data_IF_696237380837
#
_entry.id   IF_696237380837
#
_cell.length_a   1.000
_cell.length_b   1.000
_cell.length_c   1.000
_cell.angle_alpha   90.00
_cell.angle_beta   90.00
_cell.angle_gamma   90.00
#
_symmetry.space_group_name_H-M   'P 1'
#
loop_
_entity.id
_entity.type
_entity.pdbx_description
1 polymer ?
#
# COMPACT_ATOMS: atom_id res chain seq x y z
N UNK A 1 -9.74 9.35 -13.82
CA UNK A 1 -9.85 10.94 -14.39
C UNK A 1 -9.13 11.47 -13.47
N UNK A 2 -9.61 12.09 -11.89
CA UNK A 2 -8.85 12.80 -11.29
C UNK A 2 -7.40 12.55 -11.25
N UNK A 3 -6.82 11.51 -11.17
CA UNK A 3 -5.32 10.87 -10.84
C UNK A 3 -4.57 11.57 -12.25
N UNK A 4 -5.22 11.57 -13.64
CA UNK A 4 -4.87 12.00 -14.84
C UNK A 4 -4.31 13.47 -14.88
N UNK A 5 -5.59 13.96 -14.71
CA UNK A 5 -5.64 15.43 -14.66
C UNK A 5 -4.92 15.84 -13.28
N UNK A 6 -4.53 15.48 -12.59
CA UNK A 6 -3.38 15.81 -11.71
C UNK A 6 -1.98 15.13 -12.04
N UNK A 7 -1.66 14.77 -13.32
CA UNK A 7 -0.78 14.57 -13.96
C UNK A 7 0.12 13.60 -13.23
N UNK A 8 -0.63 12.27 -12.77
CA UNK A 8 -0.15 11.06 -11.84
C UNK A 8 1.20 10.37 -12.99
N UNK A 9 1.82 10.00 -12.55
CA UNK A 9 2.98 8.75 -13.47
C UNK A 9 2.48 7.41 -13.85
N UNK A 10 1.73 7.03 -12.82
CA UNK A 10 1.46 5.70 -12.71
C UNK A 10 -0.06 5.89 -12.42
N UNK A 11 -0.35 4.91 -12.59
CA UNK A 11 -1.97 4.36 -12.16
C UNK A 11 -2.55 3.40 -11.85
N UNK A 12 -2.86 3.39 -10.93
CA UNK A 12 -3.64 1.70 -10.45
C UNK A 12 -5.17 2.18 -10.44
N UNK A 13 -6.23 1.49 -10.89
CA UNK A 13 -7.65 1.61 -10.92
C UNK A 13 -8.52 0.31 -10.13
N UNK A 14 -8.87 0.15 -9.02
CA UNK A 14 -9.64 -0.73 -8.58
C UNK A 14 -10.13 -1.46 -9.55
N UNK A 15 -10.72 -2.45 -9.06
CA UNK A 15 -12.08 -3.58 -9.57
C UNK A 15 -13.21 -3.49 -8.62
N UNK A 16 -14.15 -2.98 -9.24
CA UNK A 16 -15.37 -2.47 -8.67
C UNK A 16 -16.15 -4.20 -7.44
N UNK A 17 -15.29 -5.28 -7.39
CA UNK A 17 -14.97 -6.12 -6.23
C UNK A 17 -14.40 -6.19 -4.74
N UNK A 18 -13.29 -5.00 -5.23
CA UNK A 18 -12.25 -4.70 -4.36
C UNK A 18 -13.09 -4.70 -2.64
N UNK A 19 -13.87 -4.24 -2.48
CA UNK A 19 -14.65 -4.79 -0.90
C UNK A 19 -15.10 -5.76 -0.22
N UNK A 20 -14.86 -7.36 -1.53
CA UNK A 20 -15.86 -8.38 -1.43
C UNK A 20 -14.42 -9.11 -1.51
N UNK A 21 -13.35 -8.99 -2.81
CA UNK A 21 -12.34 -10.41 -2.33
C UNK A 21 -11.30 -9.45 -3.03
N UNK A 22 -10.36 -10.55 -3.55
CA UNK A 22 -9.30 -10.27 -4.77
C UNK A 22 -10.25 -10.18 -6.02
N UNK A 23 -9.52 -9.36 -7.24
CA UNK A 23 -10.22 -9.14 -8.42
C UNK A 23 -10.41 -10.32 -9.51
N UNK A 24 -11.55 -10.31 -9.59
CA UNK A 24 -11.81 -11.84 -10.94
C UNK A 24 -11.17 -11.14 -12.51
N UNK A 25 -10.88 -11.91 -13.05
CA UNK A 25 -10.35 -11.91 -14.37
C UNK A 25 -11.08 -10.58 -15.18
N UNK A 26 -12.83 -10.51 -15.12
CA UNK A 26 -13.63 -9.58 -15.38
C UNK A 26 -13.26 -8.41 -14.77
N UNK A 27 -13.01 -8.44 -13.44
CA UNK A 27 -13.73 -6.83 -12.72
C UNK A 27 -12.00 -6.64 -12.98
N UNK A 28 -10.82 -7.26 -12.98
CA UNK A 28 -9.67 -6.66 -13.59
C UNK A 28 -9.35 -6.05 -14.80
N UNK A 29 -10.66 -6.86 -15.68
CA UNK A 29 -10.16 -6.23 -17.22
C UNK A 29 -11.27 -5.04 -17.13
N UNK A 30 -11.93 -5.21 -16.28
CA UNK A 30 -12.71 -3.80 -16.17
C UNK A 30 -12.47 -2.43 -15.80
N UNK A 31 -11.44 -2.27 -14.96
CA UNK A 31 -10.31 -1.68 -14.48
C UNK A 31 -9.37 -1.36 -15.49
N UNK A 32 -8.64 -2.06 -15.86
CA UNK A 32 -7.42 -1.80 -17.34
C UNK A 32 -8.22 -1.54 -18.08
N UNK A 33 -9.77 -1.27 -18.97
CA UNK A 33 -10.78 -0.91 -19.45
C UNK A 33 -10.77 0.57 -19.34
N UNK A 34 -10.76 0.69 -18.20
CA UNK A 34 -11.15 2.27 -17.32
C UNK A 34 -9.80 3.15 -18.20
N UNK A 35 -8.92 2.74 -17.62
CA UNK A 35 -7.51 3.54 -18.21
C UNK A 35 -7.09 3.48 -19.32
N UNK A 36 -7.66 2.79 -20.08
CA UNK A 36 -7.35 2.61 -21.64
C UNK A 36 -8.79 3.48 -22.27
N UNK A 37 -9.70 3.64 -21.71
CA UNK A 37 -10.80 4.36 -22.34
C UNK A 37 -10.43 5.81 -21.97
N UNK A 38 -9.90 6.24 -20.79
CA UNK A 38 -9.43 7.45 -20.46
C UNK A 38 -7.92 7.93 -21.30
N UNK A 39 -7.21 7.20 -21.76
CA UNK A 39 -5.78 7.19 -22.81
C UNK A 39 -6.18 7.87 -23.78
N UNK A 40 -7.16 6.35 -24.38
CA UNK A 40 -7.66 6.69 -26.12
C UNK A 40 -8.40 7.29 -26.45
N UNK A 41 -9.45 7.21 -25.69
CA UNK A 41 -10.85 8.21 -26.04
C UNK A 41 -11.59 9.41 -25.57
N UNK A 42 -11.11 9.74 -24.52
CA UNK A 42 -11.26 11.15 -23.64
C UNK A 42 -10.58 12.14 -23.75
N UNK A 43 -9.50 12.01 -24.75
CA UNK A 43 -8.37 13.32 -25.12
C UNK A 43 -7.96 13.84 -24.07
N UNK A 44 -8.41 13.66 -22.85
CA UNK A 44 -7.51 13.82 -21.71
C UNK A 44 -6.20 14.18 -21.33
N UNK A 45 -5.42 13.21 -22.64
CA UNK A 45 -3.82 13.59 -22.69
C UNK A 45 -3.43 14.31 -23.57
N UNK A 46 -4.29 15.30 -24.28
CA UNK A 46 -3.92 16.03 -25.45
C UNK A 46 -3.37 17.48 -25.06
N UNK A 47 -3.47 18.17 -23.76
CA UNK A 47 -2.94 19.16 -23.23
C UNK A 47 -2.72 18.85 -21.96
N UNK A 48 -1.82 19.29 -21.78
CA UNK A 48 -0.82 19.64 -20.48
C UNK A 48 -1.43 20.08 -19.14
N UNK A 49 -1.77 20.06 -18.66
CA UNK A 49 -2.84 19.92 -17.18
C UNK A 49 -3.71 21.19 -17.43
N UNK A 50 -4.89 20.14 -17.98
CA UNK A 50 -5.91 21.22 -18.72
C UNK A 50 -6.62 22.36 -17.42
N UNK A 51 -6.39 21.81 -16.73
CA UNK A 51 -7.09 23.19 -15.48
C UNK A 51 -6.02 24.04 -15.21
N UNK A 52 -4.84 24.37 -15.91
CA UNK A 52 -4.32 25.50 -15.85
C UNK A 52 -4.91 27.01 -15.66
N UNK A 53 -5.09 27.85 -14.74
CA UNK A 53 -5.82 29.06 -14.91
C UNK A 53 -7.29 29.28 -14.60
N UNK A 54 -7.54 27.98 -14.21
CA UNK A 54 -8.93 27.67 -13.52
C UNK A 54 -9.01 28.51 -12.24
N UNK A 55 -9.77 29.45 -11.60
CA UNK A 55 -9.92 30.32 -10.70
C UNK A 55 -9.92 29.49 -9.35
N UNK A 56 -11.07 28.38 -9.45
CA UNK A 56 -11.71 27.19 -8.96
C UNK A 56 -10.70 26.90 -8.08
N UNK A 57 -9.78 25.72 -9.61
CA UNK A 57 -8.75 24.63 -9.02
C UNK A 57 -7.39 25.30 -8.33
N UNK A 58 -7.42 26.30 -9.12
CA UNK A 58 -5.74 27.38 -8.31
C UNK A 58 -6.43 27.72 -7.52
N UNK A 59 -7.41 28.22 -7.02
CA UNK A 59 -7.27 28.51 -5.15
C UNK A 59 -7.96 27.50 -4.62
N UNK A 60 -8.18 26.26 -4.84
CA UNK A 60 -7.98 25.18 -4.26
C UNK A 60 -6.89 24.62 -3.85
N UNK A 61 -5.71 24.50 -5.07
CA UNK A 61 -4.61 24.23 -4.91
C UNK A 61 -4.23 24.88 -3.96
N UNK A 62 -4.03 26.88 -3.98
CA UNK A 62 -2.99 27.26 -2.81
C UNK A 62 -3.78 26.84 -1.45
N UNK A 63 -4.80 26.53 -1.22
CA UNK A 63 -5.48 26.15 -0.20
C UNK A 63 -5.17 25.06 0.41
N UNK A 64 -4.75 24.24 -0.39
CA UNK A 64 -4.29 22.71 0.06
C UNK A 64 -3.32 22.27 0.36
N UNK A 65 -2.36 23.45 -0.22
CA UNK A 65 -0.45 23.84 -0.01
C UNK A 65 -0.35 24.60 0.75
N UNK A 66 -1.04 25.69 1.47
CA UNK A 66 -0.70 26.32 2.87
C UNK A 66 -1.55 25.28 3.73
N UNK A 67 -2.56 24.78 3.92
CA UNK A 67 -3.12 23.54 4.78
C UNK A 67 -1.96 22.46 4.82
N UNK A 68 -1.76 21.74 3.64
CA UNK A 68 -0.18 21.26 3.47
C UNK A 68 0.86 21.19 4.64
N UNK A 69 1.41 22.53 4.15
CA UNK A 69 2.79 23.18 5.15
C UNK A 69 2.65 23.50 6.28
N UNK A 70 1.41 24.06 6.94
CA UNK A 70 1.19 24.10 8.60
C UNK A 70 0.99 22.82 9.31
N UNK A 71 0.59 21.48 8.74
CA UNK A 71 0.82 20.22 8.82
C UNK A 71 2.21 19.89 8.66
N UNK A 72 2.82 19.61 7.97
CA UNK A 72 4.12 19.87 7.59
C UNK A 72 5.11 20.50 9.35
N UNK A 73 5.08 21.61 9.12
CA UNK A 73 5.45 22.26 10.08
C UNK A 73 4.99 22.28 11.76
N UNK A 74 3.99 21.19 12.32
CA UNK A 74 3.52 20.69 12.90
C UNK A 74 4.49 19.48 13.27
N UNK A 75 4.64 19.00 12.30
CA UNK A 75 5.44 17.38 12.18
C UNK A 75 7.16 17.64 12.38
N UNK A 76 7.27 19.16 11.64
CA UNK A 76 8.96 19.66 12.64
C UNK A 76 9.14 20.00 13.86
N UNK A 77 8.11 20.29 14.32
CA UNK A 77 8.07 21.10 15.87
C UNK A 77 7.85 19.84 16.73
N UNK A 78 7.55 18.39 16.27
CA UNK A 78 7.18 17.35 16.71
C UNK A 78 8.84 16.20 16.30
N UNK A 79 10.22 17.27 16.00
CA UNK A 79 11.57 16.68 15.75
C UNK A 79 11.46 15.26 14.14
N UNK A 80 10.31 15.83 13.11
CA UNK A 80 10.35 15.37 12.22
C UNK A 80 9.43 13.89 12.29
N UNK A 81 9.05 13.26 11.06
CA UNK A 81 7.96 12.85 10.94
C UNK A 81 8.78 10.73 11.99
N UNK A 82 9.86 10.93 12.10
CA UNK A 82 9.56 9.59 12.82
C UNK A 82 9.49 9.48 14.39
N UNK A 83 10.02 11.24 14.63
CA UNK A 83 9.40 11.12 16.33
C UNK A 83 8.01 11.64 16.24
N UNK A 84 7.22 12.20 15.17
CA UNK A 84 5.63 12.19 14.98
C UNK A 84 4.76 11.14 15.02
N UNK A 85 5.54 10.25 14.49
CA UNK A 85 4.97 8.66 14.32
C UNK A 85 5.04 7.82 15.36
N UNK A 86 5.91 8.28 15.69
CA UNK A 86 6.16 7.49 17.83
C UNK A 86 5.42 8.18 18.91
N UNK A 87 5.35 9.44 18.91
CA UNK A 87 4.28 9.80 19.10
C UNK A 87 2.74 9.87 19.13
N UNK A 88 2.63 8.76 17.88
CA UNK A 88 1.14 8.24 17.41
C UNK A 88 0.59 9.54 16.60
N UNK A 89 1.07 10.47 16.25
CA UNK A 89 0.31 11.93 15.72
C UNK A 89 -1.02 11.85 14.85
N UNK A 90 0.22 11.25 13.45
CA UNK A 90 -0.15 11.06 12.35
C UNK A 90 -1.69 9.61 12.16
N UNK A 91 -1.61 9.04 13.13
CA UNK A 91 -2.40 7.58 13.53
C UNK A 91 -3.52 8.61 13.86
N UNK A 92 -3.48 9.45 14.98
CA UNK A 92 -4.74 10.00 15.78
C UNK A 92 -5.29 10.76 14.73
N UNK A 93 -4.68 11.60 13.81
CA UNK A 93 -5.19 12.62 12.92
C UNK A 93 -6.00 11.53 11.96
N UNK A 94 -5.49 10.64 11.24
CA UNK A 94 -5.87 9.39 10.74
C UNK A 94 -7.20 8.95 11.03
N UNK A 95 -7.11 8.93 12.50
CA UNK A 95 -8.33 7.74 13.14
C UNK A 95 -9.70 8.64 13.79
N UNK A 96 -9.41 10.31 14.13
CA UNK A 96 -10.23 11.01 13.68
C UNK A 96 -10.89 11.77 13.23
N UNK A 97 -10.07 11.51 11.63
CA UNK A 97 -10.64 12.30 10.14
C UNK A 97 -11.74 10.87 10.00
N UNK A 98 -11.21 9.65 10.17
CA UNK A 98 -11.96 8.07 9.75
C UNK A 98 -12.91 8.52 10.33
N UNK A 99 -13.03 8.37 11.92
CA UNK A 99 -14.11 8.13 12.68
C UNK A 99 -15.58 9.44 12.47
N UNK A 100 -14.84 10.57 12.37
CA UNK A 100 -15.81 12.08 11.68
C UNK A 100 -16.61 11.33 10.05
N UNK A 101 -15.84 10.45 9.69
CA UNK A 101 -16.65 10.32 8.26
C UNK A 101 -17.44 9.33 8.59
N UNK A 102 -17.17 8.31 9.51
CA UNK A 102 -18.30 6.92 9.58
C UNK A 102 -19.13 8.10 10.52
N UNK A 103 -19.07 8.96 11.43
CA UNK A 103 -20.88 9.40 11.78
C UNK A 103 -20.97 10.16 11.06
N UNK A 104 -20.75 10.93 9.70
CA UNK A 104 -21.64 11.55 8.92
C UNK A 104 -22.18 10.46 7.61
N UNK A 105 -21.63 9.20 7.43
CA UNK A 105 -22.33 7.70 7.00
C UNK A 105 -23.57 7.87 7.47
N UNK A 106 -23.29 7.61 9.20
CA UNK A 106 -24.46 6.92 9.88
C UNK A 106 -25.14 8.12 10.04
N UNK A 107 -25.17 9.17 10.22
CA UNK A 107 -26.08 10.54 10.36
C UNK A 107 -26.54 10.76 8.90
N UNK A 108 -26.45 10.27 8.06
CA UNK A 108 -27.16 10.41 6.45
C UNK A 108 -26.62 11.69 5.98
N UNK A 109 -25.46 12.79 6.89
CA UNK A 109 -24.88 13.90 6.29
C UNK A 109 -23.88 13.52 5.05
N UNK A 110 -23.39 12.50 4.80
CA UNK A 110 -22.31 12.11 4.30
C UNK A 110 -23.33 10.66 3.31
N UNK A 111 -23.68 10.98 2.34
CA UNK A 111 -24.47 10.19 1.01
C UNK A 111 -23.45 9.24 0.60
N UNK A 112 -23.94 7.66 0.48
CA UNK A 112 -22.86 6.88 -0.44
C UNK A 112 -23.99 5.80 -0.55
N UNK A 113 -23.62 5.89 -2.07
CA UNK A 113 -25.10 5.56 -3.15
C UNK A 113 -24.60 4.14 -2.61
N UNK A 114 -26.38 2.94 -2.76
CA UNK A 114 -26.12 2.36 -2.48
C UNK A 114 -26.37 1.37 -0.74
N UNK A 115 -25.52 1.72 0.01
CA UNK A 115 -25.33 2.57 1.44
C UNK A 115 -25.88 2.71 2.38
N UNK A 116 -26.18 3.93 2.13
CA UNK A 116 -27.21 4.56 3.04
C UNK A 116 -28.34 5.32 2.45
N UNK A 117 -27.89 5.40 1.11
CA UNK A 117 -29.14 6.40 0.28
C UNK A 117 -29.25 5.06 -1.08
N UNK A 118 -30.71 5.21 -1.61
CA UNK A 118 -30.50 4.53 -3.25
C UNK A 118 -30.69 2.71 -2.67
N UNK A 119 -30.58 2.13 -1.75
CA UNK A 119 -30.87 0.68 -1.27
C UNK A 119 -31.47 0.28 -2.32
N UNK A 120 -31.38 -1.14 -2.99
CA UNK A 120 -32.27 -2.19 -3.74
C UNK A 120 -32.29 -3.13 -3.11
N UNK A 121 -33.69 -3.52 -3.15
CA UNK A 121 -33.30 -5.56 -2.35
C UNK A 121 -33.01 -6.02 -2.42
N UNK A 122 -33.00 -6.28 -3.93
CA UNK A 122 -31.86 -7.10 -4.35
C UNK A 122 -30.75 -7.20 -5.08
N UNK A 123 -29.25 -7.99 -5.03
CA UNK A 123 -28.49 -7.25 -5.32
C UNK A 123 -28.11 -9.06 -6.42
N UNK A 124 -27.26 -8.81 -7.29
CA UNK A 124 -26.60 -9.82 -8.51
C UNK A 124 -25.94 -10.34 -7.50
N UNK A 125 -26.03 -12.02 -7.89
CA UNK A 125 -24.85 -12.66 -7.09
C UNK A 125 -23.43 -12.62 -7.44
N UNK A 126 -22.52 -12.38 -6.71
CA UNK A 126 -21.13 -12.57 -7.11
C UNK A 126 -20.45 -13.70 -6.87
N UNK A 127 -19.35 -13.60 -7.07
CA UNK A 127 -18.38 -15.36 -7.25
C UNK A 127 -17.41 -14.66 -6.73
N UNK A 128 -16.64 -14.16 -5.34
CA UNK A 128 -15.47 -14.14 -5.57
C UNK A 128 -14.34 -14.98 -5.74
N UNK A 129 -13.10 -14.52 -6.21
CA UNK A 129 -11.78 -15.48 -6.21
C UNK A 129 -11.79 -16.30 -5.19
N UNK A 130 -11.84 -17.53 -5.22
CA UNK A 130 -11.30 -18.81 -4.67
C UNK A 130 -10.29 -18.90 -4.66
N UNK A 131 -9.34 -18.86 -3.55
CA UNK A 131 -7.79 -19.79 -3.48
C UNK A 131 -7.64 -20.78 -3.18
N UNK A 132 -6.83 -21.57 -4.07
CA UNK A 132 -7.15 -23.47 -3.90
C UNK A 132 -5.99 -23.34 -2.55
N UNK A 133 -6.62 -24.02 -1.50
CA UNK A 133 -5.57 -24.41 -0.47
C UNK A 133 -4.65 -25.59 -1.14
N UNK A 134 -4.65 -26.25 -1.84
CA UNK A 134 -3.24 -26.72 -2.24
C UNK A 134 -2.20 -26.22 -2.78
N UNK A 135 -2.47 -24.90 -2.69
CA UNK A 135 -1.27 -23.84 -2.90
C UNK A 135 -0.09 -24.01 -1.45
N UNK A 136 -0.31 -24.26 -0.67
CA UNK A 136 0.41 -24.18 0.51
C UNK A 136 0.97 -25.32 0.68
N UNK A 137 0.10 -26.40 0.45
CA UNK A 137 1.09 -27.51 -0.18
C UNK A 137 1.88 -27.76 -0.78
N UNK A 138 1.66 -27.08 -2.02
CA UNK A 138 2.53 -26.77 -3.46
C UNK A 138 3.92 -26.14 -2.49
N UNK A 139 3.83 -24.88 -1.98
CA UNK A 139 4.94 -24.08 -1.46
C UNK A 139 5.95 -24.80 -0.50
N UNK A 140 5.32 -25.46 0.32
CA UNK A 140 5.87 -26.48 1.53
C UNK A 140 7.10 -27.19 0.69
N UNK A 141 6.35 -27.80 -0.13
CA UNK A 141 7.06 -29.17 -1.15
C UNK A 141 8.33 -28.36 -1.82
N UNK A 142 7.63 -27.14 -2.79
CA UNK A 142 9.06 -26.29 -3.10
C UNK A 142 10.20 -25.76 -2.20
N UNK A 143 9.91 -25.00 -1.18
CA UNK A 143 10.68 -24.93 0.27
C UNK A 143 11.38 -26.10 0.46
N UNK A 144 10.81 -26.95 0.82
CA UNK A 144 11.89 -28.40 1.63
C UNK A 144 12.60 -28.65 0.40
N UNK A 145 12.02 -29.29 -0.75
CA UNK A 145 12.94 -29.20 -1.88
C UNK A 145 14.09 -28.41 -2.24
N UNK A 146 14.04 -27.03 -1.80
CA UNK A 146 14.86 -26.08 -2.38
C UNK A 146 15.75 -26.18 -1.03
N UNK A 147 15.62 -26.06 0.22
CA UNK A 147 16.46 -26.41 1.44
C UNK A 147 17.29 -27.71 1.38
N UNK A 148 16.76 -29.06 0.60
CA UNK A 148 17.58 -29.84 -0.11
C UNK A 148 18.59 -30.14 -1.06
N UNK A 149 18.47 -29.04 -1.56
CA UNK A 149 19.38 -29.27 -2.71
C UNK A 149 20.56 -28.14 -2.84
N UNK A 150 20.15 -27.41 -1.90
CA UNK A 150 21.20 -25.74 -1.87
C UNK A 150 22.02 -26.47 -0.95
N UNK A 151 23.35 -25.37 -1.37
CA UNK A 151 24.77 -25.61 -0.38
C UNK A 151 24.28 -24.60 0.77
N UNK A 152 24.43 -25.64 2.06
CA UNK A 152 23.63 -25.20 3.34
C UNK A 152 24.63 -24.80 3.97
N UNK A 153 26.31 -24.73 3.58
CA UNK A 153 26.98 -24.37 4.17
C UNK A 153 27.04 -22.42 3.93
N UNK A 154 27.14 -22.88 2.61
CA UNK A 154 26.94 -20.89 1.71
C UNK A 154 25.98 -20.33 2.72
N UNK A 155 24.84 -20.82 2.51
CA UNK A 155 23.22 -19.86 3.02
C UNK A 155 24.01 -19.17 4.17
N UNK A 156 24.49 -20.19 5.30
CA UNK A 156 25.02 -20.28 6.71
C UNK A 156 25.83 -19.28 6.66
N UNK A 157 26.88 -19.17 5.76
CA UNK A 157 28.08 -17.99 5.71
C UNK A 157 27.28 -16.50 5.29
N UNK A 158 26.70 -16.96 3.88
CA UNK A 158 25.74 -15.54 3.57
C UNK A 158 25.00 -14.82 4.73
N UNK A 159 23.84 -15.54 5.18
CA UNK A 159 23.30 -15.16 6.40
C UNK A 159 24.35 -14.42 7.44
N UNK A 160 25.12 -15.16 8.40
CA UNK A 160 26.58 -14.56 8.93
C UNK A 160 26.65 -13.28 8.84
N UNK A 161 26.94 -13.26 7.37
CA UNK A 161 28.11 -11.78 6.64
C UNK A 161 26.53 -10.98 6.98
N UNK A 162 25.22 -11.24 6.76
CA UNK A 162 24.30 -9.97 6.52
C UNK A 162 24.01 -9.90 8.09
N UNK A 163 24.18 -10.68 8.43
CA UNK A 163 23.91 -10.03 10.72
C UNK A 163 24.89 -9.24 11.05
N UNK A 164 26.40 -9.88 10.54
CA UNK A 164 27.12 -8.89 10.70
C UNK A 164 27.07 -7.38 10.44
N UNK A 165 27.08 -7.43 9.00
CA UNK A 165 26.68 -6.17 8.38
C UNK A 165 25.30 -5.25 9.11
N UNK A 166 24.12 -5.94 9.63
CA UNK A 166 23.20 -5.20 10.01
C UNK A 166 23.71 -5.09 12.08
N UNK A 167 24.65 -5.33 12.11
CA UNK A 167 25.15 -4.70 13.51
C UNK A 167 25.80 -3.50 13.56
N UNK A 168 26.45 -3.19 12.29
CA UNK A 168 27.07 -2.04 11.57
C UNK A 168 26.85 -0.89 11.15
N UNK A 169 27.36 -0.22 10.68
CA UNK A 169 26.42 0.74 9.71
C UNK A 169 26.80 0.40 7.82
N UNK A 170 26.68 -0.81 7.67
CA UNK A 170 27.38 -1.31 6.66
C UNK A 170 26.06 -1.25 5.85
N UNK A 171 26.02 -1.51 4.41
CA UNK A 171 24.91 -1.42 3.47
C UNK A 171 24.58 -2.82 3.34
N UNK A 172 23.70 -3.43 4.20
CA UNK A 172 22.76 -4.84 4.22
C UNK A 172 22.09 -5.44 2.80
N UNK A 173 21.52 -4.32 1.98
CA UNK A 173 21.62 -5.36 0.72
C UNK A 173 22.43 -5.80 -0.07
N UNK A 174 23.71 -5.64 0.02
CA UNK A 174 24.98 -6.43 -0.73
C UNK A 174 24.68 -8.19 -0.26
N UNK A 175 25.17 -8.17 1.27
CA UNK A 175 24.66 -9.33 2.16
C UNK A 175 23.51 -10.38 1.61
N UNK A 176 22.74 -9.35 2.17
CA UNK A 176 21.32 -9.93 1.37
C UNK A 176 21.02 -10.72 0.24
N UNK A 177 21.47 -9.88 -1.24
CA UNK A 177 21.76 -10.52 -2.45
C UNK A 177 22.84 -11.82 -2.61
N UNK A 178 23.99 -11.83 -1.46
CA UNK A 178 24.42 -13.16 -1.63
C UNK A 178 23.81 -13.70 -1.21
N UNK A 179 23.05 -14.08 0.06
CA UNK A 179 21.99 -14.80 0.61
C UNK A 179 21.24 -15.07 -0.09
N UNK A 180 20.42 -14.27 -0.72
CA UNK A 180 19.28 -14.40 -1.56
C UNK A 180 20.17 -15.83 -2.97
N UNK A 181 21.20 -15.30 -3.28
CA UNK A 181 21.69 -15.96 -4.25
C UNK A 181 21.99 -17.02 -4.07
N UNK A 182 22.49 -17.57 -3.27
CA UNK A 182 22.82 -18.93 -2.32
C UNK A 182 21.56 -19.63 -2.29
N UNK A 183 20.20 -19.49 -2.34
CA UNK A 183 19.01 -19.82 -1.81
C UNK A 183 18.65 -19.58 -0.99
N UNK A 184 19.41 -18.86 0.13
CA UNK A 184 18.41 -18.29 1.31
C UNK A 184 17.27 -17.94 0.72
N UNK A 185 16.05 -18.39 2.23
CA UNK A 185 14.28 -18.03 1.95
C UNK A 185 14.40 -16.55 2.27
N UNK A 186 13.27 -15.62 2.04
CA UNK A 186 12.78 -14.49 2.82
C UNK A 186 12.76 -15.00 4.16
N UNK A 187 12.14 -15.88 4.68
CA UNK A 187 12.26 -16.00 5.94
C UNK A 187 12.94 -15.75 6.97
N UNK A 188 14.34 -16.62 6.18
CA UNK A 188 15.79 -17.14 6.76
C UNK A 188 16.42 -15.42 7.03
N UNK A 189 16.42 -14.72 5.80
CA UNK A 189 16.72 -13.55 5.56
C UNK A 189 15.99 -12.43 6.93
N UNK A 190 14.93 -12.73 6.72
CA UNK A 190 14.04 -11.53 7.59
C UNK A 190 14.30 -12.48 9.23
N UNK A 191 14.69 -13.51 9.54
CA UNK A 191 15.06 -13.94 10.84
C UNK A 191 16.35 -13.41 11.12
N UNK A 192 17.12 -13.83 10.48
CA UNK A 192 18.52 -13.12 10.81
C UNK A 192 18.91 -11.79 10.75
N UNK A 193 17.87 -10.69 10.29
CA UNK A 193 17.92 -9.59 10.90
C UNK A 193 17.22 -9.07 11.67
N UNK A 194 15.90 -10.12 12.04
CA UNK A 194 15.02 -9.66 13.26
C UNK A 194 15.74 -10.47 14.61
N UNK A 195 17.30 -11.42 14.54
CA UNK A 195 17.84 -11.58 15.49
C UNK A 195 18.47 -10.39 15.91
N UNK A 196 19.16 -9.20 15.11
CA UNK A 196 19.87 -8.33 15.48
C UNK A 196 18.75 -6.96 15.68
N UNK A 197 17.88 -6.75 15.29
CA UNK A 197 17.24 -5.45 15.07
C UNK A 197 15.98 -5.98 16.47
N UNK A 198 15.06 -7.29 16.49
CA UNK A 198 14.12 -7.59 17.45
C UNK A 198 13.24 -7.45 16.50
N UNK A 199 11.89 -7.25 16.70
CA UNK A 199 10.41 -6.83 16.10
C UNK A 199 10.21 -5.59 17.01
N UNK A 200 9.35 -4.97 15.61
CA UNK A 200 8.80 -3.30 16.48
C UNK A 200 7.14 -4.16 17.24
N UNK A 201 6.87 -3.42 17.81
CA UNK A 201 5.83 -3.78 19.41
C UNK A 201 5.25 -2.30 18.82
N UNK A 202 3.93 -1.95 18.22
CA UNK A 202 3.54 -0.88 18.68
C UNK A 202 2.90 -0.94 19.86
N UNK A 203 2.61 0.20 20.39
CA UNK A 203 2.22 1.08 21.69
C UNK A 203 0.73 0.78 21.57
N UNK A 204 0.20 0.34 22.73
CA UNK A 204 -1.35 0.45 22.86
C UNK A 204 -2.05 1.57 23.06
N UNK A 205 -1.58 2.62 22.52
CA UNK A 205 -1.82 3.88 22.66
C UNK A 205 -3.36 4.10 21.89
N UNK A 206 -4.04 4.15 22.72
CA UNK A 206 -5.69 4.11 22.31
C UNK A 206 -6.12 5.55 22.82
#
# INVERSE_FOLDING_TARGET
LAAVLGGTQSLHTNSYDEAIGLPTQKAARLALRTQQVLAYETDVTKTVDPFAGSYAIESLTDEVEAAARELMGRVEDMGGAVAAIERGFQKAEIEKSAYAIAQQIEQGERTVVGLNRYRIDTEDPYEPLRLDPAIEQQQAKRLAALRSQRDGAEVTRCLAALQEAATGSDNVLYPMKDALRARATVGEVCDALREMWGSYVPPDAF
#
